data_IF_164215171438
#
_entry.id   IF_164215171438
#
_cell.length_a   1.000
_cell.length_b   1.000
_cell.length_c   1.000
_cell.angle_alpha   90.00
_cell.angle_beta   90.00
_cell.angle_gamma   90.00
#
_symmetry.space_group_name_H-M   'P 1'
#
loop_
_entity.id
_entity.type
_entity.pdbx_description
1 polymer ?
#
# COMPACT_ATOMS: atom_id res chain seq x y z
N UNK A 1 0.33 -27.32 -54.92
CA UNK A 1 -0.89 -26.70 -54.42
C UNK A 1 -1.34 -27.45 -53.18
N UNK A 2 -1.22 -29.12 -53.00
CA UNK A 2 -1.67 -29.43 -52.04
C UNK A 2 -1.15 -29.04 -50.44
N UNK A 3 -0.09 -28.96 -50.36
CA UNK A 3 1.29 -28.39 -49.45
C UNK A 3 0.95 -27.08 -49.18
N UNK A 4 0.57 -26.10 -49.48
CA UNK A 4 0.42 -25.05 -49.71
C UNK A 4 -1.10 -24.42 -48.72
N UNK A 5 -1.59 -25.54 -49.29
CA UNK A 5 -3.12 -25.82 -48.71
C UNK A 5 -2.75 -26.10 -47.32
N UNK A 6 -2.59 -27.20 -46.94
CA UNK A 6 -2.44 -27.79 -45.65
C UNK A 6 -1.65 -27.09 -44.82
N UNK A 7 -0.40 -26.22 -45.12
CA UNK A 7 0.03 -24.91 -44.59
C UNK A 7 -0.52 -24.08 -43.93
N UNK A 8 -1.69 -23.30 -44.76
CA UNK A 8 -2.85 -22.20 -44.48
C UNK A 8 -3.47 -22.96 -43.66
N UNK A 9 -4.10 -24.23 -43.64
CA UNK A 9 -5.10 -24.96 -42.51
C UNK A 9 -4.24 -25.01 -40.98
N UNK A 10 -3.12 -25.50 -41.26
CA UNK A 10 -2.05 -25.36 -40.07
C UNK A 10 -2.34 -24.02 -39.04
N UNK A 11 -2.26 -22.73 -39.68
CA UNK A 11 -2.01 -21.77 -39.31
C UNK A 11 -3.28 -20.89 -38.76
N UNK A 12 -4.20 -21.23 -39.41
CA UNK A 12 -5.72 -20.92 -39.41
C UNK A 12 -6.28 -21.93 -37.91
N UNK A 13 -5.77 -22.99 -37.98
CA UNK A 13 -5.96 -24.46 -36.36
C UNK A 13 -5.54 -23.49 -35.50
N UNK A 14 -3.79 -22.78 -35.67
CA UNK A 14 -3.15 -22.13 -34.59
C UNK A 14 -4.05 -21.11 -34.07
N UNK A 15 -4.84 -19.76 -34.63
CA UNK A 15 -5.29 -19.35 -33.91
C UNK A 15 -6.63 -19.45 -33.28
N UNK A 16 -7.21 -20.99 -32.96
CA UNK A 16 -8.16 -21.07 -32.28
C UNK A 16 -8.02 -21.35 -30.84
N UNK A 17 -6.64 -21.24 -30.52
CA UNK A 17 -6.41 -21.63 -29.27
C UNK A 17 -5.58 -20.38 -28.48
N UNK A 18 -6.12 -19.47 -28.95
CA UNK A 18 -5.40 -17.71 -28.36
C UNK A 18 -6.33 -17.46 -27.29
N UNK A 19 -6.61 -18.26 -26.50
CA UNK A 19 -6.99 -17.82 -25.03
C UNK A 19 -6.74 -16.54 -24.71
N UNK A 20 -7.03 -15.10 -25.21
CA UNK A 20 -6.65 -13.86 -24.85
C UNK A 20 -7.21 -13.89 -23.38
N UNK A 21 -6.59 -13.88 -22.46
CA UNK A 21 -6.80 -13.98 -20.63
C UNK A 21 -6.82 -12.49 -20.84
N UNK A 22 -8.40 -11.29 -21.06
CA UNK A 22 -8.48 -10.53 -20.63
C UNK A 22 -8.24 -9.67 -19.33
N UNK A 23 -7.25 -9.37 -19.35
CA UNK A 23 -6.98 -8.83 -18.13
C UNK A 23 -7.33 -7.72 -17.65
N UNK A 24 -7.85 -6.98 -16.41
CA UNK A 24 -8.36 -5.87 -15.63
C UNK A 24 -7.45 -5.17 -14.99
N UNK A 25 -7.90 -4.19 -14.49
CA UNK A 25 -6.55 -3.53 -13.68
C UNK A 25 -7.70 -2.71 -12.21
N UNK A 26 -7.87 -3.24 -11.19
CA UNK A 26 -8.62 -2.46 -10.12
C UNK A 26 -7.64 -1.78 -9.15
N UNK A 27 -8.64 -0.36 -9.32
CA UNK A 27 -7.42 0.58 -8.55
C UNK A 27 -8.29 0.85 -7.31
N UNK A 28 -7.50 0.83 -6.24
CA UNK A 28 -8.22 1.01 -4.92
C UNK A 28 -8.06 2.21 -4.49
N UNK A 29 -8.64 2.67 -3.39
CA UNK A 29 -8.35 4.17 -3.21
C UNK A 29 -7.50 4.46 -2.50
N UNK A 30 -6.35 3.07 -1.93
CA UNK A 30 -5.13 3.31 -1.00
C UNK A 30 -4.67 3.43 -2.01
N UNK A 31 -4.27 3.85 -3.28
CA UNK A 31 -3.41 4.19 -4.52
C UNK A 31 -2.83 2.76 -4.85
N UNK A 32 -3.27 1.52 -4.68
CA UNK A 32 -2.82 0.68 -5.21
C UNK A 32 -3.32 -0.04 -6.40
N UNK A 33 -2.92 -0.69 -7.51
CA UNK A 33 -3.16 -1.64 -8.72
C UNK A 33 -3.05 -2.86 -8.75
N UNK A 34 -4.29 -3.69 -9.48
CA UNK A 34 -4.52 -5.05 -8.81
C UNK A 34 -4.60 -5.11 -10.45
N UNK A 35 -4.03 -5.96 -11.27
CA UNK A 35 -4.03 -7.05 -12.01
C UNK A 35 -4.66 -8.22 -11.48
N UNK A 36 -6.15 -8.34 -12.51
CA UNK A 36 -6.52 -9.53 -12.24
C UNK A 36 -7.59 -10.16 -13.46
N UNK A 37 -7.53 -11.18 -13.61
CA UNK A 37 -8.35 -12.02 -14.94
C UNK A 37 -9.84 -12.31 -14.38
N UNK A 38 -10.13 -12.20 -13.09
CA UNK A 38 -11.13 -12.39 -12.64
C UNK A 38 -11.81 -11.43 -11.45
N UNK A 39 -13.10 -11.11 -11.12
CA UNK A 39 -13.29 -10.55 -10.24
C UNK A 39 -14.90 -10.51 -10.22
N UNK A 40 -15.46 -10.36 -8.85
CA UNK A 40 -17.08 -10.01 -8.40
C UNK A 40 -17.38 -9.33 -7.40
N UNK A 41 -18.63 -9.03 -7.73
CA UNK A 41 -19.01 -7.89 -6.97
C UNK A 41 -20.09 -8.76 -6.36
N UNK A 42 -20.36 -8.24 -4.78
CA UNK A 42 -21.26 -9.13 -4.21
C UNK A 42 -22.10 -7.82 -3.79
N UNK A 43 -23.31 -7.51 -4.17
CA UNK A 43 -23.85 -6.46 -3.84
C UNK A 43 -24.42 -6.30 -2.32
N UNK A 44 -24.75 -7.58 -1.99
CA UNK A 44 -25.52 -8.16 -0.82
C UNK A 44 -24.42 -7.52 0.30
N UNK A 45 -23.45 -7.85 -0.07
CA UNK A 45 -22.23 -7.81 0.99
C UNK A 45 -21.76 -6.24 0.78
N UNK A 46 -21.59 -5.64 -0.02
CA UNK A 46 -20.84 -4.38 -0.50
C UNK A 46 -19.51 -5.22 -0.54
N UNK A 47 -18.90 -6.29 -0.82
CA UNK A 47 -17.93 -6.84 -1.16
C UNK A 47 -17.25 -6.81 -2.87
N UNK A 48 -15.92 -6.52 -2.73
CA UNK A 48 -15.11 -6.94 -4.34
C UNK A 48 -14.45 -7.68 -4.19
N UNK A 49 -14.69 -9.15 -4.45
CA UNK A 49 -13.56 -10.51 -4.90
C UNK A 49 -12.72 -10.06 -5.58
N UNK A 50 -11.28 -10.60 -5.76
CA UNK A 50 -10.98 -10.79 -7.15
C UNK A 50 -9.97 -12.07 -6.75
N UNK A 51 -8.86 -12.77 -8.16
CA UNK A 51 -8.52 -13.40 -7.50
C UNK A 51 -6.87 -12.47 -7.75
N UNK A 52 -5.66 -13.23 -6.99
CA UNK A 52 -4.46 -12.48 -7.09
C UNK A 52 -3.72 -13.57 -8.37
N UNK A 53 -2.80 -13.14 -8.19
CA UNK A 53 -1.32 -13.50 -9.39
C UNK A 53 -1.17 -15.20 -9.11
N UNK A 54 -1.71 -15.70 -7.92
CA UNK A 54 -1.16 -16.71 -7.65
C UNK A 54 -2.68 -17.54 -7.55
N UNK A 55 -3.51 -17.07 -7.95
CA UNK A 55 -5.16 -18.27 -8.16
C UNK A 55 -5.92 -17.97 -6.60
N UNK A 56 -5.09 -17.11 -5.91
CA UNK A 56 -5.90 -16.93 -4.76
C UNK A 56 -7.24 -16.26 -4.63
N UNK A 57 -8.63 -16.39 -3.98
CA UNK A 57 -9.44 -15.25 -4.04
C UNK A 57 -8.68 -14.63 -2.77
N UNK A 58 -9.09 -13.28 -3.03
CA UNK A 58 -9.00 -11.89 -1.93
C UNK A 58 -10.12 -11.14 -2.28
N UNK A 59 -10.30 -10.54 -0.77
CA UNK A 59 -11.57 -9.83 -0.90
C UNK A 59 -11.38 -8.35 -0.56
N UNK A 60 -12.35 -7.44 -0.52
CA UNK A 60 -11.73 -5.71 -0.43
C UNK A 60 -13.20 -5.32 -0.43
N UNK A 61 -13.67 -4.82 1.13
CA UNK A 61 -14.91 -3.78 0.71
C UNK A 61 -15.46 -3.03 -0.33
N UNK A 62 -16.36 -2.97 -0.83
CA UNK A 62 -16.71 -2.03 -2.26
C UNK A 62 -15.91 -0.81 -2.25
N UNK A 63 -16.31 -0.07 -1.30
CA UNK A 63 -16.02 1.57 -0.78
C UNK A 63 -14.80 1.62 -1.15
N UNK A 64 -13.82 1.09 -1.09
CA UNK A 64 -12.40 1.00 -0.98
C UNK A 64 -11.80 0.78 -2.51
N UNK A 65 -12.35 0.68 -3.39
CA UNK A 65 -12.39 0.48 -4.72
C UNK A 65 -12.75 1.54 -5.95
N UNK A 66 -11.95 2.06 -6.09
CA UNK A 66 -12.03 3.21 -7.09
C UNK A 66 -12.68 3.42 -8.05
N UNK A 67 -11.42 2.35 -8.72
CA UNK A 67 -12.15 2.11 -10.48
C UNK A 67 -11.57 0.80 -11.38
N UNK A 68 -12.49 0.26 -11.85
CA UNK A 68 -12.13 -0.54 -12.68
C UNK A 68 -11.54 -0.02 -14.06
N UNK A 69 -10.56 -1.08 -14.48
CA UNK A 69 -10.00 -0.67 -16.22
C UNK A 69 -10.79 -2.05 -16.87
N UNK A 70 -11.39 -2.53 -17.65
CA UNK A 70 -11.64 -3.57 -18.28
C UNK A 70 -10.27 -3.83 -19.28
N UNK A 71 -10.36 -5.21 -19.83
CA UNK A 71 -9.03 -5.44 -20.85
C UNK A 71 -9.06 -4.32 -22.27
N UNK A 72 -10.22 -4.21 -22.33
CA UNK A 72 -10.21 -3.11 -23.70
C UNK A 72 -10.01 -1.69 -23.32
N UNK A 73 -9.78 -1.41 -21.97
CA UNK A 73 -9.08 0.04 -21.87
C UNK A 73 -10.50 1.11 -21.15
N UNK A 74 -11.42 0.51 -21.41
CA UNK A 74 -12.85 1.26 -20.48
C UNK A 74 -12.66 1.37 -19.16
N UNK A 75 -12.40 2.44 -18.97
CA UNK A 75 -12.78 2.61 -17.17
C UNK A 75 -13.82 2.87 -17.12
N UNK A 76 -14.70 2.21 -15.96
CA UNK A 76 -15.82 2.21 -14.69
C UNK A 76 -15.16 2.55 -13.27
N UNK A 77 -15.51 4.03 -13.04
CA UNK A 77 -15.79 4.64 -11.86
C UNK A 77 -17.02 3.95 -10.97
N UNK A 78 -16.24 3.16 -9.60
CA UNK A 78 -17.31 2.74 -8.73
C UNK A 78 -17.47 3.61 -7.43
N UNK A 79 -16.07 4.55 -6.76
CA UNK A 79 -16.32 5.41 -6.02
C UNK A 79 -17.62 6.52 -5.93
N UNK A 80 -18.13 6.59 -5.22
CA UNK A 80 -19.02 7.40 -4.80
C UNK A 80 -18.44 8.57 -3.12
N UNK A 81 -18.87 10.14 -3.49
CA UNK A 81 -18.45 10.37 -2.28
C UNK A 81 -19.60 10.17 -0.94
N UNK A 82 -18.60 10.30 0.14
CA UNK A 82 -19.66 10.35 0.98
C UNK A 82 -19.89 11.54 1.77
N UNK A 83 -21.39 11.54 1.61
CA UNK A 83 -22.01 13.00 1.57
C UNK A 83 -22.36 13.46 3.31
N UNK A 84 -21.82 12.15 4.04
CA UNK A 84 -22.61 12.53 5.46
C UNK A 84 -20.64 12.73 6.29
N UNK A 85 -19.51 12.53 5.58
CA UNK A 85 -18.39 12.85 6.48
C UNK A 85 -18.10 14.49 6.05
N UNK A 86 -18.06 14.91 7.42
CA UNK A 86 -18.15 16.44 7.50
C UNK A 86 -16.32 16.97 7.21
N UNK A 87 -15.22 16.23 6.89
CA UNK A 87 -14.22 16.28 6.43
C UNK A 87 -13.32 15.16 5.97
N UNK A 88 -12.42 15.53 5.39
CA UNK A 88 -11.51 13.99 4.96
C UNK A 88 -11.53 13.57 3.13
N UNK A 89 -10.96 13.17 2.84
CA UNK A 89 -10.83 12.49 1.12
C UNK A 89 -11.73 12.22 0.88
N UNK A 90 -12.72 11.26 1.38
CA UNK A 90 -14.13 10.53 1.73
C UNK A 90 -14.75 11.72 0.72
N UNK A 91 -15.05 13.26 1.07
CA UNK A 91 -15.59 14.08 0.69
C UNK A 91 -15.48 14.63 -0.52
N UNK A 92 -14.31 14.09 -0.92
CA UNK A 92 -13.84 14.51 -2.34
C UNK A 92 -14.64 14.38 -3.71
N UNK A 93 -14.70 14.88 -4.65
CA UNK A 93 -15.69 14.51 -5.90
C UNK A 93 -15.04 13.70 -7.03
N UNK A 94 -15.45 12.68 -7.71
CA UNK A 94 -14.85 11.77 -8.53
C UNK A 94 -13.26 12.46 -9.57
N UNK A 95 -12.87 13.34 -9.76
CA UNK A 95 -12.09 14.11 -10.19
C UNK A 95 -10.86 14.62 -9.04
N UNK A 96 -11.29 14.90 -8.03
CA UNK A 96 -10.25 15.07 -6.47
C UNK A 96 -9.69 13.71 -6.46
N UNK A 97 -10.91 13.09 -5.80
CA UNK A 97 -10.26 11.82 -5.51
C UNK A 97 -9.33 10.95 -6.85
N UNK A 98 -9.88 11.24 -7.91
CA UNK A 98 -8.74 10.71 -8.71
C UNK A 98 -7.46 11.29 -8.74
N UNK A 99 -7.30 12.72 -8.50
CA UNK A 99 -5.77 12.86 -8.28
C UNK A 99 -5.42 12.61 -6.92
N UNK A 100 -6.13 12.33 -5.99
CA UNK A 100 -5.97 11.68 -4.35
C UNK A 100 -5.19 10.89 -4.62
N UNK A 101 -5.97 9.50 -4.98
CA UNK A 101 -5.67 8.09 -5.48
C UNK A 101 -4.11 8.11 -6.62
N UNK A 102 -4.17 8.78 -7.19
CA UNK A 102 -2.78 9.28 -8.06
C UNK A 102 -1.79 9.79 -6.78
N UNK A 103 -1.85 10.33 -6.50
CA UNK A 103 -0.87 11.16 -5.00
C UNK A 103 -0.55 9.73 -4.38
N UNK A 104 -0.96 8.90 -3.89
CA UNK A 104 -1.34 7.97 -2.97
C UNK A 104 -0.57 6.59 -4.04
N UNK A 105 -0.67 6.43 -5.56
CA UNK A 105 -0.36 5.64 -5.75
C UNK A 105 1.40 5.81 -6.06
N UNK A 106 1.68 7.22 -6.44
CA UNK A 106 2.86 7.72 -6.58
C UNK A 106 3.89 7.81 -5.71
N UNK A 107 3.08 8.15 -4.10
CA UNK A 107 4.23 7.89 -2.89
C UNK A 107 4.67 6.18 -2.49
N UNK A 108 3.38 5.12 -3.46
CA UNK A 108 3.57 3.73 -3.45
C UNK A 108 4.52 3.68 -3.89
N UNK A 109 4.72 3.89 -4.82
CA UNK A 109 5.85 3.61 -5.79
C UNK A 109 7.21 3.95 -5.34
N UNK A 110 7.25 5.25 -5.13
CA UNK A 110 8.07 6.10 -4.71
C UNK A 110 9.18 6.61 -3.20
N UNK A 111 8.28 6.22 -2.31
CA UNK A 111 8.41 6.99 -0.93
C UNK A 111 8.85 5.45 -0.29
N UNK A 112 10.14 5.63 0.21
CA UNK A 112 10.26 4.35 0.86
C UNK A 112 10.44 4.16 2.72
N UNK A 113 10.97 5.38 3.28
CA UNK A 113 10.44 5.48 4.71
C UNK A 113 11.80 4.57 5.36
N UNK A 114 12.91 4.68 4.65
CA UNK A 114 13.97 4.31 5.58
C UNK A 114 14.47 4.75 6.87
N UNK A 115 14.38 5.95 6.92
CA UNK A 115 14.79 6.72 8.06
C UNK A 115 13.98 6.62 9.66
N UNK A 116 12.43 5.86 9.04
CA UNK A 116 11.54 5.73 10.34
C UNK A 116 11.65 4.47 10.60
N UNK A 117 12.05 3.16 9.74
CA UNK A 117 12.55 1.77 10.05
C UNK A 117 13.83 1.81 11.03
N UNK A 118 14.41 2.63 10.74
CA UNK A 118 16.12 2.81 11.16
C UNK A 118 15.90 3.80 12.75
N UNK A 119 15.24 4.95 13.19
CA UNK A 119 14.56 5.33 14.08
C UNK A 119 13.82 4.56 14.80
N UNK A 120 12.78 3.70 14.41
CA UNK A 120 11.75 2.78 14.90
C UNK A 120 12.80 1.48 15.55
N UNK A 121 14.00 1.15 14.54
CA UNK A 121 14.71 -0.34 15.08
C UNK A 121 15.67 0.59 16.27
N UNK A 122 16.40 1.46 16.01
CA UNK A 122 17.18 2.48 17.43
C UNK A 122 16.41 2.42 18.83
N UNK A 123 15.01 2.63 18.86
CA UNK A 123 13.81 3.02 19.83
C UNK A 123 13.81 1.25 20.38
N UNK A 124 13.79 0.63 19.48
CA UNK A 124 13.51 -1.04 19.75
C UNK A 124 14.56 -1.56 20.60
N UNK A 125 15.45 -1.34 19.99
CA UNK A 125 16.86 -1.68 20.09
C UNK A 125 17.64 -1.34 21.33
N UNK A 126 16.93 -0.04 22.31
CA UNK A 126 17.41 0.67 23.17
C UNK A 126 16.33 0.01 24.50
N UNK A 127 14.85 -0.02 23.66
CA UNK A 127 13.79 -0.89 24.98
C UNK A 127 14.31 -1.53 26.34
N UNK A 128 14.50 -2.84 25.97
CA UNK A 128 15.30 -4.06 26.56
C UNK A 128 16.56 -3.08 27.54
N UNK A 129 17.46 -2.63 27.05
CA UNK A 129 18.84 -2.19 28.10
C UNK A 129 18.55 -0.94 28.74
N UNK A 130 17.10 -0.17 28.47
CA UNK A 130 16.97 1.01 29.51
C UNK A 130 16.04 0.82 30.26
N UNK A 131 15.26 -0.47 30.10
CA UNK A 131 14.14 -1.16 30.92
C UNK A 131 14.90 -2.16 32.11
N UNK A 132 16.05 -3.08 31.66
CA UNK A 132 17.27 -3.38 32.03
C UNK A 132 17.63 -2.33 33.35
N UNK A 133 18.61 -1.39 32.69
CA UNK A 133 18.95 -0.50 33.66
C UNK A 133 18.02 0.55 34.33
N UNK A 134 17.14 0.82 33.99
CA UNK A 134 16.46 1.02 35.01
C UNK A 134 15.21 0.27 36.34
N UNK A 135 15.73 -1.14 36.29
CA UNK A 135 15.36 -1.70 37.35
C UNK A 135 13.93 -2.23 36.66
N UNK A 136 13.51 -1.77 35.91
CA UNK A 136 12.40 -2.48 35.29
C UNK A 136 12.60 -3.69 34.62
N UNK A 137 11.42 -4.66 35.07
CA UNK A 137 11.61 -5.69 33.86
C UNK A 137 11.35 -5.75 32.54
N UNK A 138 11.73 -7.00 31.86
CA UNK A 138 12.47 -6.42 30.75
C UNK A 138 11.06 -7.14 29.44
N UNK A 139 9.98 -7.47 30.31
CA UNK A 139 8.40 -7.80 29.88
C UNK A 139 7.60 -6.52 29.16
N UNK A 140 8.16 -5.52 30.37
CA UNK A 140 7.59 -4.29 29.41
C UNK A 140 8.45 -3.12 28.45
N UNK A 141 9.71 -3.50 28.38
CA UNK A 141 10.38 -3.86 27.10
C UNK A 141 9.21 -2.97 25.53
N UNK A 142 8.43 -4.05 25.54
CA UNK A 142 7.55 -3.81 24.03
C UNK A 142 6.60 -2.50 24.37
N UNK A 143 6.41 -1.69 25.66
CA UNK A 143 5.66 -0.77 25.35
C UNK A 143 6.35 1.05 25.01
N UNK A 144 8.08 1.01 25.11
CA UNK A 144 8.26 1.58 24.82
C UNK A 144 8.41 1.87 23.34
N UNK A 145 8.66 0.70 22.46
CA UNK A 145 8.27 1.20 21.03
C UNK A 145 6.90 0.95 20.66
N UNK A 146 5.62 0.92 21.17
CA UNK A 146 4.44 1.28 20.77
C UNK A 146 4.26 2.62 20.99
N UNK A 147 5.32 3.39 22.49
CA UNK A 147 4.83 4.71 22.76
C UNK A 147 5.60 5.41 21.67
N UNK A 148 6.79 4.88 21.52
CA UNK A 148 7.96 5.54 20.89
C UNK A 148 7.55 5.88 19.52
N UNK A 149 6.98 4.61 18.70
CA UNK A 149 7.06 4.67 17.49
C UNK A 149 5.67 5.91 16.68
N UNK A 150 4.52 6.09 17.82
CA UNK A 150 3.59 7.00 17.89
C UNK A 150 3.93 8.10 17.50
N UNK A 151 5.29 8.62 18.45
CA UNK A 151 5.70 9.91 18.40
C UNK A 151 6.37 10.12 16.93
N UNK A 152 6.53 8.87 15.91
CA UNK A 152 7.20 9.44 14.95
C UNK A 152 5.94 9.93 13.93
N UNK A 153 4.60 9.71 14.37
CA UNK A 153 3.38 10.79 13.20
C UNK A 153 3.55 12.44 13.63
N UNK A 154 3.85 12.72 14.97
CA UNK A 154 4.20 13.47 15.30
C UNK A 154 4.94 14.40 14.31
N UNK A 155 5.95 13.78 13.62
CA UNK A 155 6.73 14.50 12.90
C UNK A 155 6.76 14.50 11.64
N UNK A 156 6.25 15.49 10.67
CA UNK A 156 5.63 15.88 8.95
C UNK A 156 6.86 15.47 8.04
N UNK A 157 6.51 14.49 7.21
CA UNK A 157 7.34 13.74 6.41
C UNK A 157 7.69 15.04 5.82
N UNK A 158 9.41 15.39 4.91
CA UNK A 158 10.05 16.38 4.31
C UNK A 158 9.26 16.38 2.86
N UNK A 159 8.77 17.76 2.75
CA UNK A 159 8.18 18.05 1.79
C UNK A 159 9.50 18.59 0.75
N UNK A 160 10.38 18.73 1.11
CA UNK A 160 11.82 19.25 0.71
C UNK A 160 11.72 18.79 -1.28
N UNK A 161 11.89 17.52 -0.43
CA UNK A 161 12.34 16.44 -1.53
C UNK A 161 11.10 16.24 -2.46
N UNK A 162 10.03 15.87 -2.12
CA UNK A 162 8.98 15.78 -2.64
C UNK A 162 8.23 16.83 -3.44
N UNK A 163 8.90 18.87 -3.29
CA UNK A 163 8.57 19.64 -4.23
C UNK A 163 9.38 19.61 -4.93
N UNK A 164 10.57 18.74 -4.89
CA UNK A 164 11.71 19.13 -5.43
C UNK A 164 11.79 18.29 -7.07
N UNK A 165 10.28 17.04 -6.96
CA UNK A 165 10.54 15.85 -7.58
C UNK A 165 9.05 16.44 -8.27
N UNK A 166 8.39 17.08 -7.99
CA UNK A 166 6.86 17.13 -8.67
C UNK A 166 6.84 18.66 -8.32
N UNK A 167 7.61 19.30 -8.78
CA UNK A 167 6.93 20.68 -8.77
C UNK A 167 5.52 21.79 -9.51
N UNK A 168 5.76 20.75 -10.34
CA UNK A 168 3.89 20.67 -10.95
C UNK A 168 2.70 20.64 -10.41
N UNK A 169 2.99 19.68 -9.48
CA UNK A 169 1.98 18.91 -8.56
C UNK A 169 1.58 19.54 -7.32
N UNK A 170 2.62 21.05 -6.70
CA UNK A 170 2.58 21.88 -5.52
C UNK A 170 1.10 22.24 -5.59
N UNK A 171 0.25 23.07 -6.74
CA UNK A 171 -0.90 23.34 -6.51
C UNK A 171 -2.40 22.28 -6.35
N UNK A 172 -1.56 21.03 -6.96
CA UNK A 172 -3.17 20.04 -6.53
C UNK A 172 -3.18 19.82 -5.62
N UNK A 173 -3.64 19.88 -4.60
CA UNK A 173 -3.69 20.25 -2.81
C UNK A 173 -4.50 18.49 -2.72
N UNK A 174 -5.08 17.92 -4.12
CA UNK A 174 -5.95 16.24 -3.76
C UNK A 174 -4.88 15.32 -3.74
N UNK A 175 -3.94 15.58 -4.76
CA UNK A 175 -2.60 14.83 -5.05
C UNK A 175 -1.34 14.81 -3.84
N UNK A 176 -1.69 16.03 -3.65
CA UNK A 176 -0.59 16.60 -2.38
C UNK A 176 -0.78 15.58 -0.71
N UNK A 177 -2.34 15.93 -0.81
CA UNK A 177 -2.86 15.43 0.06
C UNK A 177 -2.51 13.68 0.12
N UNK A 178 -3.32 13.00 -0.89
CA UNK A 178 -3.09 11.52 -1.03
C UNK A 178 -1.51 10.68 -1.18
N UNK A 179 -0.30 11.44 -1.76
CA UNK A 179 1.12 11.30 -1.55
C UNK A 179 1.29 11.59 -0.12
N UNK A 180 0.88 12.43 0.92
CA UNK A 180 1.34 12.80 2.14
C UNK A 180 0.62 11.45 2.91
N UNK A 181 -0.60 11.42 2.73
CA UNK A 181 -1.51 10.13 3.69
C UNK A 181 -0.93 8.60 3.61
N UNK A 182 -0.34 8.62 2.05
CA UNK A 182 0.14 7.22 1.91
C UNK A 182 1.83 7.27 2.48
N UNK A 183 2.51 8.22 2.49
CA UNK A 183 4.02 8.37 2.83
C UNK A 183 4.08 8.07 4.16
N UNK A 184 2.99 9.13 5.33
CA UNK A 184 2.70 8.86 6.46
C UNK A 184 2.41 7.38 7.03
N UNK A 185 1.55 6.64 6.32
CA UNK A 185 1.24 5.18 6.89
C UNK A 185 2.69 4.35 5.90
N UNK A 186 3.27 4.63 5.42
CA UNK A 186 4.59 4.02 5.27
C UNK A 186 5.43 3.84 6.37
N UNK A 187 5.54 5.40 6.90
CA UNK A 187 6.33 5.84 7.54
C UNK A 187 6.01 4.94 9.35
N UNK A 188 5.09 4.98 9.84
CA UNK A 188 4.50 3.76 10.47
C UNK A 188 4.37 2.90 10.56
N UNK A 189 4.16 2.10 9.16
CA UNK A 189 4.49 0.66 9.08
C UNK A 189 6.07 0.24 9.14
N UNK A 190 6.56 1.26 8.67
CA UNK A 190 8.57 1.19 8.81
C UNK A 190 9.01 1.40 10.00
N UNK A 191 8.22 2.30 10.98
CA UNK A 191 8.64 2.30 12.04
C UNK A 191 8.43 1.47 12.88
N UNK A 192 6.79 0.57 12.96
CA UNK A 192 6.75 -0.42 13.60
C UNK A 192 7.84 -1.39 13.59
N UNK A 193 7.91 -2.05 12.24
CA UNK A 193 8.49 -3.21 11.42
C UNK A 193 9.84 -3.32 12.30
N UNK A 194 10.63 -1.45 11.80
CA UNK A 194 11.97 -1.53 12.51
C UNK A 194 11.85 -1.75 14.49
N UNK A 195 10.79 -0.96 14.51
CA UNK A 195 10.84 -1.39 16.45
C UNK A 195 10.66 -2.64 17.03
N UNK A 196 10.04 -3.12 15.99
CA UNK A 196 9.63 -4.89 16.46
C UNK A 196 11.30 -5.58 16.28
N UNK A 197 12.13 -5.34 15.10
CA UNK A 197 13.23 -6.17 14.54
C UNK A 197 14.34 -5.59 15.99
N UNK A 198 14.44 -4.11 16.04
CA UNK A 198 15.54 -4.00 16.89
C UNK A 198 15.04 -4.18 18.47
N UNK A 199 13.78 -4.35 18.83
CA UNK A 199 13.75 -4.61 20.33
C UNK A 199 13.95 -6.65 20.26
N UNK A 200 13.97 -7.09 19.38
CA UNK A 200 14.24 -8.53 19.33
C UNK A 200 15.86 -8.81 19.03
N UNK A 201 16.60 -8.00 18.49
CA UNK A 201 18.14 -6.88 18.72
C UNK A 201 18.62 -6.97 20.26
N UNK A 202 17.90 -6.34 21.12
CA UNK A 202 18.21 -5.49 22.08
C UNK A 202 17.67 -6.61 22.93
N UNK A 203 16.51 -7.81 22.93
CA UNK A 203 16.40 -8.47 23.71
C UNK A 203 17.79 -9.98 23.94
N UNK A 204 18.22 -10.20 22.43
CA UNK A 204 19.37 -10.88 22.41
C UNK A 204 20.85 -10.55 22.78
N UNK A 205 20.81 -8.64 22.65
CA UNK A 205 22.00 -8.06 23.31
C UNK A 205 21.84 -8.01 24.95
N UNK A 206 20.94 -7.44 25.46
CA UNK A 206 20.54 -7.69 26.79
C UNK A 206 21.03 -9.20 27.64
N UNK A 207 20.65 -10.12 26.69
CA UNK A 207 21.02 -11.89 27.34
C UNK A 207 22.64 -12.29 27.22
N UNK A 208 23.02 -11.28 26.30
CA UNK A 208 24.92 -11.48 26.68
C UNK A 208 25.66 -10.11 27.51
N UNK A 209 24.69 -9.51 27.60
CA UNK A 209 25.48 -8.34 28.81
C UNK A 209 25.25 -8.31 30.08
N UNK A 210 23.56 -9.42 30.28
CA UNK A 210 23.48 -9.72 32.04
C UNK A 210 23.19 -11.04 32.39
N UNK A 211 23.75 -11.91 31.24
CA UNK A 211 24.00 -13.15 31.83
C UNK A 211 25.44 -13.63 32.52
N UNK A 212 26.59 -12.72 32.53
CA UNK A 212 27.99 -13.01 32.91
C UNK A 212 27.49 -12.42 34.79
#
# INVERSE_FOLDING_TARGET
MKKTSLFIGLILFASLFYEANAQQTIWLLNGQKIVTAKYSIVKETEMFYYQNKKGKTKDVPLEYVFSITDSLGKETVLYTPDSIADEGAFTYNETEMREYVHGRETANENYKGRLAFVSGFAIGAAAPIATSAAGINFFYAPLIPAVGTSAINLTKPSFTTFYKKYPDKKENLPFVSGYMDSAREKRTKNAIWGGLSGLGAGIIACCFLFVD
#
